data_IF_662819223772
#
_entry.id   IF_662819223772
#
_cell.length_a   1.000
_cell.length_b   1.000
_cell.length_c   1.000
_cell.angle_alpha   90.00
_cell.angle_beta   90.00
_cell.angle_gamma   90.00
#
_symmetry.space_group_name_H-M   'P 1'
#
loop_
_entity.id
_entity.type
_entity.pdbx_description
1 polymer ?
#
# COMPACT_ATOMS: atom_id res chain seq x y z
N UNK A 1 17.61 5.59 19.69
CA UNK A 1 17.73 5.27 18.56
C UNK A 1 16.52 4.69 17.93
N UNK A 2 15.92 5.17 17.01
CA UNK A 2 14.73 5.03 16.37
C UNK A 2 14.76 4.10 15.41
N UNK A 3 14.18 2.86 15.36
CA UNK A 3 14.20 1.67 14.57
C UNK A 3 13.19 2.13 13.42
N UNK A 4 13.80 2.07 12.01
CA UNK A 4 13.13 2.39 10.65
C UNK A 4 11.94 1.32 10.85
N UNK A 5 10.90 1.50 10.55
CA UNK A 5 9.57 0.85 9.80
C UNK A 5 10.44 0.29 8.40
N UNK A 6 10.01 -1.25 9.05
CA UNK A 6 10.97 -2.13 7.80
C UNK A 6 9.55 -2.68 6.86
N UNK A 7 8.46 -2.77 7.42
CA UNK A 7 7.41 -3.46 6.95
C UNK A 7 5.93 -2.83 7.64
N UNK A 8 5.08 -2.33 6.17
CA UNK A 8 4.19 -1.66 6.67
C UNK A 8 3.11 -2.51 5.90
N UNK A 9 2.19 -2.60 7.02
CA UNK A 9 0.76 -3.53 6.10
C UNK A 9 -0.57 -1.80 6.20
N UNK A 10 -0.87 -2.24 4.99
CA UNK A 10 -1.82 -0.83 4.43
C UNK A 10 -2.94 -1.64 4.70
N UNK A 11 -4.38 -1.30 5.20
CA UNK A 11 -5.79 -1.63 4.88
C UNK A 11 -6.40 -1.22 4.44
N UNK A 12 -7.79 -1.47 3.66
CA UNK A 12 -8.31 -0.73 2.96
C UNK A 12 -9.92 -1.44 2.61
N UNK A 13 -10.36 -1.41 3.33
CA UNK A 13 -12.00 -2.57 3.10
C UNK A 13 -13.34 -1.52 2.84
N UNK A 14 -12.74 -0.70 2.67
CA UNK A 14 -14.59 0.54 1.95
C UNK A 14 -14.47 0.99 0.53
N UNK A 15 -15.63 0.95 0.17
CA UNK A 15 -16.04 1.56 -1.15
C UNK A 15 -14.95 1.40 -2.28
N UNK A 16 -15.67 0.84 -3.28
CA UNK A 16 -14.35 0.27 -4.41
C UNK A 16 -13.83 1.94 -5.05
N UNK A 17 -14.59 2.94 -5.44
CA UNK A 17 -14.04 3.93 -5.93
C UNK A 17 -13.23 4.68 -5.07
N UNK A 18 -12.77 4.78 -3.89
CA UNK A 18 -11.57 5.21 -3.07
C UNK A 18 -10.00 4.19 -3.09
N UNK A 19 -10.40 3.40 -3.87
CA UNK A 19 -9.05 2.81 -3.91
C UNK A 19 -7.94 3.15 -5.26
N UNK A 20 -8.37 4.17 -5.51
CA UNK A 20 -7.21 4.71 -6.39
C UNK A 20 -6.51 5.65 -5.34
N UNK A 21 -7.44 6.59 -4.20
CA UNK A 21 -6.87 7.21 -3.67
C UNK A 21 -5.78 6.68 -2.82
N UNK A 22 -6.02 5.31 -2.71
CA UNK A 22 -4.75 4.74 -1.98
C UNK A 22 -3.04 4.60 -2.29
N UNK A 23 -3.30 4.67 -3.74
CA UNK A 23 -2.21 4.96 -4.43
C UNK A 23 -0.97 6.59 -3.82
N UNK A 24 -1.81 7.43 -3.56
CA UNK A 24 -0.24 8.62 -3.46
C UNK A 24 -0.10 8.66 -1.51
N UNK A 25 -1.06 7.17 -1.08
CA UNK A 25 -1.00 7.38 0.24
C UNK A 25 0.45 6.18 0.07
N UNK A 26 0.65 5.02 -0.47
CA UNK A 26 1.91 4.82 -1.00
C UNK A 26 2.88 5.27 -1.08
N UNK A 27 2.99 6.11 -2.25
CA UNK A 27 4.00 6.55 -2.77
C UNK A 27 4.45 7.31 -1.47
N UNK A 28 3.64 8.09 -0.35
CA UNK A 28 4.18 9.02 0.57
C UNK A 28 4.68 8.20 1.76
N UNK A 29 4.43 6.81 1.72
CA UNK A 29 4.91 5.73 3.09
C UNK A 29 6.32 5.63 2.29
N UNK A 30 6.33 5.21 1.05
CA UNK A 30 7.81 4.94 0.29
C UNK A 30 8.65 6.13 0.03
N UNK A 31 7.98 7.24 -0.01
CA UNK A 31 9.25 8.71 -0.07
C UNK A 31 9.70 8.89 1.48
N UNK A 32 8.64 8.40 2.25
CA UNK A 32 8.88 8.41 3.48
C UNK A 32 9.59 7.45 4.61
N UNK A 33 9.68 6.39 3.83
CA UNK A 33 10.62 4.60 3.83
C UNK A 33 10.87 4.29 2.96
N UNK A 34 11.60 4.62 2.52
CA UNK A 34 12.36 3.75 0.90
C UNK A 34 13.08 2.47 1.46
N UNK A 35 12.93 2.05 2.31
CA UNK A 35 13.75 0.49 2.66
C UNK A 35 12.37 -0.20 3.05
N UNK A 36 11.24 0.41 3.53
CA UNK A 36 10.34 -0.10 4.03
C UNK A 36 9.49 -0.89 2.90
N UNK A 37 8.80 -1.98 3.22
CA UNK A 37 7.79 -3.19 2.20
C UNK A 37 6.78 -2.75 2.54
N UNK A 38 6.08 -2.05 1.39
CA UNK A 38 4.77 -1.79 1.93
C UNK A 38 3.49 -3.15 1.30
N UNK A 39 3.14 -3.22 2.44
CA UNK A 39 1.76 -4.85 1.75
C UNK A 39 0.47 -4.34 1.92
N UNK A 40 -0.66 -4.44 1.01
CA UNK A 40 -2.20 -3.87 1.15
C UNK A 40 -2.96 -5.19 1.33
N UNK A 41 -4.00 -4.76 2.31
CA UNK A 41 -5.04 -5.89 2.84
C UNK A 41 -6.25 -5.24 1.87
N UNK A 42 -6.83 -5.93 1.01
CA UNK A 42 -7.99 -5.07 0.29
C UNK A 42 -9.30 -5.86 -0.06
N UNK A 43 -10.02 -5.92 -1.19
CA UNK A 43 -10.72 -6.85 -1.34
C UNK A 43 -10.51 -7.29 -2.69
N UNK A 44 -10.81 -8.76 -3.03
CA UNK A 44 -9.81 -9.33 -3.74
C UNK A 44 -10.22 -9.14 -5.31
N UNK A 45 -11.98 -8.21 -5.13
CA UNK A 45 -12.68 -7.34 -6.63
C UNK A 45 -11.83 -6.11 -6.78
N UNK A 46 -10.74 -6.03 -6.11
CA UNK A 46 -10.64 -4.59 -6.12
C UNK A 46 -8.99 -4.53 -6.52
N UNK A 47 -8.17 -5.67 -5.81
CA UNK A 47 -6.82 -6.33 -6.20
C UNK A 47 -6.19 -5.68 -7.54
N UNK A 48 -7.14 -5.71 -9.02
CA UNK A 48 -6.52 -5.68 -10.14
C UNK A 48 -6.09 -3.98 -10.18
N UNK A 49 -7.05 -2.79 -9.21
CA UNK A 49 -6.70 -1.72 -9.28
C UNK A 49 -5.58 -1.44 -8.63
N UNK A 50 -4.64 -1.72 -8.11
CA UNK A 50 -3.24 -1.52 -7.75
C UNK A 50 -2.08 -2.72 -8.20
N UNK A 51 -2.78 -3.34 -8.79
CA UNK A 51 -1.29 -4.12 -9.28
C UNK A 51 -0.23 -3.75 -9.85
N UNK A 52 -0.90 -3.50 -10.34
CA UNK A 52 0.47 -1.93 -11.33
C UNK A 52 1.55 -1.31 -10.54
N UNK A 53 1.07 -1.03 -9.44
CA UNK A 53 2.07 -0.52 -8.74
C UNK A 53 3.20 -0.89 -8.00
N UNK A 54 4.30 -0.54 -8.58
CA UNK A 54 5.54 -1.10 -8.49
C UNK A 54 6.14 -0.94 -7.05
N UNK A 55 5.29 -0.20 -6.32
CA UNK A 55 5.98 0.80 -4.75
C UNK A 55 5.08 -0.36 -3.99
N UNK A 56 4.46 -1.49 -4.02
CA UNK A 56 3.33 -2.24 -3.48
C UNK A 56 4.51 -3.74 -3.95
N UNK A 57 4.54 -4.09 -2.48
CA UNK A 57 5.51 -5.72 -2.17
C UNK A 57 4.33 -6.81 -2.14
N UNK A 58 3.32 -6.53 -1.98
CA UNK A 58 2.37 -7.64 -1.75
C UNK A 58 0.77 -7.30 -1.50
N UNK A 59 -0.04 -7.39 -2.34
CA UNK A 59 -1.61 -7.81 -2.41
C UNK A 59 -1.99 -9.06 -1.51
N UNK A 60 -2.90 -8.53 -0.61
CA UNK A 60 -3.72 -9.80 0.32
C UNK A 60 -5.39 -9.53 0.04
#
# INVERSE_FOLDING_TARGET
MDKPFRRILLIKMRFHGDMLLTTPVISSLKKNYPDAKIDVLLYQDTIPILSENPEINALY
#
